data_IF_193610052082
#
_entry.id   IF_193610052082
#
_cell.length_a   1.000
_cell.length_b   1.000
_cell.length_c   1.000
_cell.angle_alpha   90.00
_cell.angle_beta   90.00
_cell.angle_gamma   90.00
#
_symmetry.space_group_name_H-M   'P 1'
#
loop_
_entity.id
_entity.type
_entity.pdbx_description
1 polymer ?
#
# COMPACT_ATOMS: atom_id res chain seq x y z
N UNK A 1 16.58 -84.68 -22.89
CA UNK A 1 16.53 -84.12 -24.54
C UNK A 1 17.01 -83.07 -24.59
N UNK A 2 18.17 -82.72 -25.01
CA UNK A 2 18.15 -82.43 -26.43
C UNK A 2 17.57 -80.95 -27.06
N UNK A 3 17.90 -79.84 -26.96
CA UNK A 3 18.89 -78.98 -27.93
C UNK A 3 18.99 -77.57 -27.42
N UNK A 4 20.27 -77.24 -27.56
CA UNK A 4 21.00 -76.50 -28.21
C UNK A 4 20.58 -75.62 -28.96
N UNK A 5 20.89 -74.25 -29.68
CA UNK A 5 22.31 -73.90 -29.35
C UNK A 5 22.35 -72.33 -29.54
N UNK A 6 22.98 -71.10 -28.89
CA UNK A 6 23.95 -70.23 -28.65
C UNK A 6 24.13 -68.89 -29.84
N UNK A 7 24.17 -67.62 -29.39
CA UNK A 7 24.75 -66.49 -29.72
C UNK A 7 24.18 -66.01 -31.50
N UNK A 8 23.64 -64.69 -31.62
CA UNK A 8 24.65 -64.02 -32.07
C UNK A 8 24.51 -62.44 -31.81
N UNK A 9 25.24 -61.58 -31.94
CA UNK A 9 25.33 -59.95 -31.72
C UNK A 9 24.66 -59.47 -32.92
N UNK A 10 24.19 -58.10 -32.70
CA UNK A 10 24.76 -56.74 -33.77
C UNK A 10 23.72 -55.76 -33.33
N UNK A 11 24.23 -54.41 -33.81
CA UNK A 11 23.75 -53.27 -32.90
C UNK A 11 22.32 -52.53 -33.98
N UNK A 12 22.05 -51.82 -33.13
CA UNK A 12 21.20 -50.53 -34.04
C UNK A 12 20.63 -49.57 -32.68
N UNK A 13 20.85 -48.32 -33.21
CA UNK A 13 21.09 -47.13 -32.30
C UNK A 13 19.98 -46.91 -31.40
N UNK A 14 20.39 -46.56 -29.85
CA UNK A 14 19.16 -45.63 -29.32
C UNK A 14 19.48 -44.49 -29.89
N UNK A 15 18.12 -44.26 -30.06
CA UNK A 15 17.40 -43.07 -30.25
C UNK A 15 16.90 -41.96 -28.79
N UNK A 16 17.65 -41.81 -28.27
CA UNK A 16 17.22 -41.09 -27.17
C UNK A 16 16.61 -39.85 -27.55
N UNK A 17 14.94 -39.99 -27.53
CA UNK A 17 14.09 -38.76 -27.74
C UNK A 17 14.16 -38.17 -26.36
N UNK A 18 15.29 -36.93 -26.27
CA UNK A 18 15.44 -36.25 -24.99
C UNK A 18 13.61 -35.21 -25.34
N UNK A 19 12.71 -35.88 -24.67
CA UNK A 19 11.77 -34.62 -24.73
C UNK A 19 12.38 -34.02 -23.49
N UNK A 20 12.75 -32.34 -23.94
CA UNK A 20 12.89 -31.35 -23.32
C UNK A 20 11.58 -30.93 -22.36
N UNK A 21 12.00 -31.31 -21.40
CA UNK A 21 10.77 -30.50 -20.34
C UNK A 21 10.56 -29.31 -21.00
N UNK A 22 9.84 -28.48 -21.44
CA UNK A 22 9.90 -27.25 -22.08
C UNK A 22 8.99 -26.00 -21.24
N UNK A 23 8.02 -27.24 -20.33
CA UNK A 23 6.62 -26.75 -19.68
C UNK A 23 6.96 -25.49 -18.80
N UNK A 24 8.28 -25.61 -18.16
CA UNK A 24 8.81 -24.53 -17.08
C UNK A 24 8.94 -23.46 -17.60
N UNK A 25 9.58 -22.91 -18.17
CA UNK A 25 9.54 -21.97 -19.22
C UNK A 25 8.58 -21.16 -19.78
N UNK A 26 7.52 -21.82 -20.65
CA UNK A 26 6.50 -21.06 -20.91
C UNK A 26 5.79 -20.86 -20.23
N UNK A 27 5.55 -21.52 -19.18
CA UNK A 27 4.38 -21.23 -17.94
C UNK A 27 5.23 -19.83 -17.14
N UNK A 28 6.48 -19.66 -16.78
CA UNK A 28 7.25 -18.63 -16.48
C UNK A 28 6.78 -17.86 -17.07
N UNK A 29 7.33 -17.60 -18.57
CA UNK A 29 7.25 -16.53 -19.54
C UNK A 29 5.45 -15.93 -19.77
N UNK A 30 4.53 -16.52 -19.74
CA UNK A 30 3.41 -16.52 -19.47
C UNK A 30 2.63 -15.32 -18.45
N UNK A 31 3.35 -15.81 -17.23
CA UNK A 31 2.93 -15.80 -15.89
C UNK A 31 3.77 -14.15 -15.32
N UNK A 32 4.93 -14.11 -15.78
CA UNK A 32 5.73 -12.91 -16.08
C UNK A 32 5.16 -11.88 -17.02
N UNK A 33 4.74 -12.16 -18.49
CA UNK A 33 4.05 -11.45 -18.76
C UNK A 33 2.71 -10.88 -18.30
N UNK A 34 1.59 -11.92 -17.88
CA UNK A 34 0.45 -11.34 -16.88
C UNK A 34 0.51 -10.11 -15.73
N UNK A 35 2.05 -10.61 -15.03
CA UNK A 35 2.22 -10.07 -14.54
C UNK A 35 2.67 -8.43 -14.47
N UNK A 36 3.85 -8.21 -15.75
CA UNK A 36 3.98 -7.06 -16.43
C UNK A 36 2.66 -6.33 -16.98
N UNK A 37 1.53 -7.00 -17.56
CA UNK A 37 0.44 -6.72 -17.69
C UNK A 37 -0.78 -5.76 -17.01
N UNK A 38 -0.23 -6.77 -15.85
CA UNK A 38 -1.12 -6.36 -14.32
C UNK A 38 -0.75 -5.09 -13.84
N UNK A 39 0.85 -4.57 -13.71
CA UNK A 39 1.69 -3.60 -12.79
C UNK A 39 1.31 -2.71 -14.34
N UNK A 40 0.96 -2.37 -15.55
CA UNK A 40 0.70 -1.70 -16.65
C UNK A 40 -1.04 -1.13 -16.33
N UNK A 41 -1.76 -2.41 -16.05
CA UNK A 41 -2.84 -1.72 -15.70
C UNK A 41 -3.23 -1.14 -14.53
N UNK A 42 -2.65 -1.59 -13.67
CA UNK A 42 -2.57 -0.60 -12.18
C UNK A 42 -2.15 0.46 -11.84
N UNK A 43 -0.49 0.72 -13.05
CA UNK A 43 -0.08 2.21 -13.14
C UNK A 43 -0.84 2.88 -13.93
N UNK A 44 -1.70 2.42 -14.91
CA UNK A 44 -2.80 3.50 -15.53
C UNK A 44 -4.07 3.66 -14.71
N UNK A 45 -3.97 2.68 -13.55
CA UNK A 45 -5.42 3.14 -12.82
C UNK A 45 -5.20 3.99 -11.79
N UNK A 46 -3.69 3.95 -11.20
CA UNK A 46 -3.38 4.55 -10.20
C UNK A 46 -2.84 6.22 -10.68
N UNK A 47 -2.28 6.43 -12.00
CA UNK A 47 -2.13 7.66 -12.48
C UNK A 47 -3.44 8.35 -13.19
N UNK A 48 -5.03 7.05 -13.29
CA UNK A 48 -6.12 7.70 -13.45
C UNK A 48 -6.81 8.37 -12.21
N UNK A 49 -6.80 7.92 -11.14
CA UNK A 49 -6.89 8.42 -9.50
C UNK A 49 -6.03 9.82 -9.43
N UNK A 50 -4.90 9.47 -10.06
CA UNK A 50 -4.06 11.09 -9.50
C UNK A 50 -4.10 12.40 -10.65
N UNK A 51 -4.88 12.11 -11.69
CA UNK A 51 -5.04 13.00 -12.66
C UNK A 51 -6.09 13.77 -12.84
N UNK A 52 -7.34 13.21 -11.64
CA UNK A 52 -8.47 13.66 -11.35
C UNK A 52 -9.75 13.81 -11.91
N UNK A 53 -9.42 13.22 -13.77
CA UNK A 53 -10.45 13.61 -14.37
C UNK A 53 -11.67 12.29 -13.99
N UNK A 54 -13.27 12.97 -13.78
CA UNK A 54 -14.32 12.03 -13.37
C UNK A 54 -14.31 11.04 -14.53
N UNK A 55 -14.26 10.77 -15.46
CA UNK A 55 -14.43 9.93 -16.49
C UNK A 55 -13.40 8.86 -16.72
N UNK A 56 -12.25 9.28 -15.98
CA UNK A 56 -10.93 8.48 -15.79
C UNK A 56 -10.67 7.76 -14.56
N UNK A 57 -11.11 8.61 -13.42
CA UNK A 57 -11.81 7.96 -11.98
C UNK A 57 -13.10 6.89 -12.10
N UNK A 58 -13.82 7.05 -12.83
CA UNK A 58 -15.04 6.23 -13.44
C UNK A 58 -14.55 4.73 -13.65
N UNK A 59 -13.80 5.63 -14.88
CA UNK A 59 -13.56 4.25 -15.63
C UNK A 59 -12.03 3.21 -14.54
N UNK A 60 -11.57 3.94 -13.87
CA UNK A 60 -10.47 3.28 -13.32
C UNK A 60 -11.46 2.20 -12.43
N UNK A 61 -12.42 3.20 -11.77
CA UNK A 61 -13.23 2.44 -10.53
C UNK A 61 -14.40 0.84 -11.46
N UNK A 62 -14.40 1.35 -12.32
CA UNK A 62 -15.29 -0.30 -12.81
C UNK A 62 -14.60 -0.88 -13.75
N UNK A 63 -12.85 -0.97 -13.81
CA UNK A 63 -12.12 -1.75 -14.08
C UNK A 63 -11.98 -2.61 -12.76
N UNK A 64 -11.34 -1.54 -11.92
CA UNK A 64 -11.02 -2.75 -10.53
C UNK A 64 -12.63 -3.74 -9.76
N UNK A 65 -13.56 -2.82 -9.91
CA UNK A 65 -14.77 -3.76 -9.16
C UNK A 65 -15.17 -4.78 -10.37
N UNK A 66 -14.72 -4.74 -11.59
CA UNK A 66 -15.09 -5.93 -12.59
C UNK A 66 -13.93 -7.26 -12.07
N UNK A 67 -12.39 -6.70 -11.65
CA UNK A 67 -11.45 -7.61 -10.95
C UNK A 67 -11.98 -8.88 -10.01
N UNK A 68 -12.46 -7.27 -9.02
CA UNK A 68 -12.59 -7.61 -7.36
C UNK A 68 -13.92 -9.04 -7.43
N UNK A 69 -14.87 -8.55 -8.64
CA UNK A 69 -16.28 -9.10 -9.06
C UNK A 69 -15.67 -10.92 -9.29
N UNK A 70 -14.78 -10.73 -10.01
CA UNK A 70 -14.23 -11.93 -10.65
C UNK A 70 -13.92 -13.19 -9.35
N UNK A 71 -13.05 -12.43 -8.64
CA UNK A 71 -12.82 -13.08 -7.58
C UNK A 71 -12.68 -12.31 -6.17
N UNK A 72 -13.92 -12.22 -5.66
CA UNK A 72 -14.23 -11.57 -3.96
C UNK A 72 -12.74 -12.19 -3.23
N UNK A 73 -12.00 -12.73 -3.43
CA UNK A 73 -11.25 -13.66 -2.19
C UNK A 73 -9.62 -13.85 -2.94
N UNK A 74 -9.52 -12.62 -4.09
CA UNK A 74 -8.53 -11.76 -4.58
C UNK A 74 -7.91 -10.50 -3.66
N UNK A 75 -6.86 -10.68 -2.32
CA UNK A 75 -7.05 -9.82 -1.58
C UNK A 75 -6.48 -8.53 -2.14
N UNK A 76 -5.25 -8.64 -3.00
CA UNK A 76 -5.04 -7.78 -3.68
C UNK A 76 -5.76 -6.76 -4.61
N UNK A 77 -6.34 -7.40 -5.11
CA UNK A 77 -7.93 -7.02 -6.38
C UNK A 77 -8.66 -5.95 -5.29
N UNK A 78 -9.18 -6.48 -4.48
CA UNK A 78 -9.83 -6.28 -3.25
C UNK A 78 -9.09 -4.72 -2.96
N UNK A 79 -7.63 -5.24 -2.21
CA UNK A 79 -6.95 -4.01 -1.32
C UNK A 79 -6.93 -2.89 -2.67
N UNK A 80 -6.71 -3.22 -4.07
CA UNK A 80 -6.70 -1.66 -5.02
C UNK A 80 -8.17 -1.29 -5.52
N UNK A 81 -9.23 -1.81 -5.17
CA UNK A 81 -10.33 -1.40 -5.38
C UNK A 81 -10.87 -0.44 -3.99
N UNK A 82 -10.49 -1.43 -2.79
CA UNK A 82 -10.58 -0.62 -1.64
C UNK A 82 -10.16 0.89 -1.32
N UNK A 83 -8.64 0.92 -1.84
CA UNK A 83 -7.93 2.06 -2.12
C UNK A 83 -8.50 2.99 -2.71
N UNK A 84 -9.02 2.52 -4.02
CA UNK A 84 -9.25 3.37 -4.71
C UNK A 84 -10.47 3.97 -4.59
N UNK A 85 -11.22 3.15 -3.86
CA UNK A 85 -12.71 3.76 -3.40
C UNK A 85 -12.93 4.81 -1.82
N UNK A 86 -11.86 4.41 -1.18
CA UNK A 86 -11.20 5.64 -0.38
C UNK A 86 -10.98 6.67 -1.01
N UNK A 87 -9.92 6.58 -2.32
CA UNK A 87 -9.43 8.06 -2.44
C UNK A 87 -10.30 8.73 -3.27
N UNK A 88 -11.28 8.19 -3.52
CA UNK A 88 -12.39 8.98 -4.53
C UNK A 88 -13.59 9.13 -3.46
N UNK A 89 -13.98 9.04 -2.43
CA UNK A 89 -14.64 9.94 -1.45
C UNK A 89 -15.95 8.57 -1.48
N UNK A 90 -15.34 6.76 -1.61
CA UNK A 90 -16.74 6.22 -1.49
C UNK A 90 -15.94 5.42 -0.35
N UNK A 91 -15.40 5.99 0.93
CA UNK A 91 -14.89 5.10 1.92
C UNK A 91 -16.00 3.83 2.59
N UNK A 92 -17.00 4.57 2.49
CA UNK A 92 -18.59 3.37 3.29
C UNK A 92 -18.19 2.05 2.11
N UNK A 93 -17.85 2.33 1.01
CA UNK A 93 -17.86 1.17 0.03
C UNK A 93 -16.49 0.08 -0.11
N UNK A 94 -15.50 1.33 0.85
CA UNK A 94 -14.40 0.47 1.01
C UNK A 94 -14.14 -0.16 1.95
N UNK A 95 -14.82 -0.08 3.12
CA UNK A 95 -14.89 -0.57 4.06
C UNK A 95 -15.86 -2.08 3.81
N UNK A 96 -16.63 -2.03 3.08
CA UNK A 96 -17.53 -2.97 2.71
C UNK A 96 -16.73 -4.06 2.30
N UNK A 97 -16.01 -3.68 1.13
CA UNK A 97 -14.90 -4.89 0.13
C UNK A 97 -14.24 -4.89 1.21
N UNK A 98 -12.65 -4.22 2.14
CA UNK A 98 -11.88 -5.16 2.89
C UNK A 98 -12.31 -5.27 4.41
N UNK A 99 -13.39 -4.76 4.89
CA UNK A 99 -13.75 -5.57 6.40
C UNK A 99 -13.56 -7.22 6.28
N UNK A 100 -14.52 -7.63 5.24
CA UNK A 100 -14.34 -9.24 5.61
C UNK A 100 -12.51 -9.73 5.40
N UNK A 101 -11.53 -8.82 4.64
CA UNK A 101 -10.55 -9.64 4.18
C UNK A 101 -9.12 -9.01 5.68
N UNK A 102 -9.70 -7.72 6.39
CA UNK A 102 -9.21 -7.52 7.32
C UNK A 102 -9.27 -7.67 9.04
N UNK A 103 -9.77 -8.97 9.00
CA UNK A 103 -10.66 -9.81 10.19
C UNK A 103 -10.50 -11.33 10.00
N UNK A 104 -9.27 -11.76 9.18
CA UNK A 104 -9.00 -12.56 9.30
C UNK A 104 -7.62 -12.65 10.09
N UNK A 105 -7.30 -13.99 10.39
CA UNK A 105 -6.44 -14.35 11.34
C UNK A 105 -4.86 -14.24 11.21
N UNK A 106 -4.52 -14.28 9.35
CA UNK A 106 -3.89 -14.30 8.65
C UNK A 106 -3.58 -13.14 7.70
N UNK A 107 -4.52 -12.18 7.86
CA UNK A 107 -4.23 -10.91 7.17
C UNK A 107 -3.08 -10.25 7.29
N UNK A 108 -2.43 -9.74 5.97
CA UNK A 108 -1.20 -8.89 6.29
C UNK A 108 -1.54 -7.47 5.96
N UNK A 109 -0.15 -7.30 7.20
CA UNK A 109 -0.10 -5.52 7.62
C UNK A 109 -0.94 -4.60 6.99
N UNK A 110 -0.48 -5.01 6.31
CA UNK A 110 -0.73 -3.72 4.62
C UNK A 110 -2.57 -3.61 4.32
N UNK A 111 -3.29 -5.22 4.36
CA UNK A 111 -4.24 -4.91 4.58
C UNK A 111 -5.08 -4.45 5.63
N UNK A 112 -4.45 -4.59 6.70
CA UNK A 112 -4.65 -4.16 8.23
C UNK A 112 -4.63 -3.05 8.42
N UNK A 113 -3.40 -1.75 7.39
CA UNK A 113 -3.24 -0.43 7.13
C UNK A 113 -3.99 0.38 6.72
N UNK A 114 -4.32 -0.29 5.21
CA UNK A 114 -5.77 -0.25 4.35
C UNK A 114 -7.18 0.09 4.93
N UNK A 115 -7.69 -0.44 6.17
CA UNK A 115 -8.67 -1.07 6.59
C UNK A 115 -8.80 0.67 7.71
N UNK A 116 -7.13 0.97 8.27
CA UNK A 116 -7.06 2.11 9.43
C UNK A 116 -7.10 3.29 8.64
N UNK A 117 -6.59 3.26 7.01
CA UNK A 117 -7.08 4.47 6.37
C UNK A 117 -8.49 4.50 5.67
N UNK A 118 -9.15 3.44 6.13
CA UNK A 118 -10.78 3.54 5.40
C UNK A 118 -11.64 4.10 6.48
N UNK A 119 -10.71 3.39 7.97
CA UNK A 119 -11.97 4.22 8.87
C UNK A 119 -11.49 5.77 9.44
N UNK A 120 -10.11 5.90 9.31
CA UNK A 120 -9.97 7.41 9.30
C UNK A 120 -10.75 8.35 8.28
N UNK A 121 -10.73 7.44 6.80
CA UNK A 121 -11.71 8.76 6.31
C UNK A 121 -13.17 8.37 6.21
N UNK A 122 -13.70 7.31 7.92
CA UNK A 122 -14.88 7.49 8.03
C UNK A 122 -15.16 8.47 9.02
N UNK A 123 -14.05 9.23 9.78
CA UNK A 123 -13.62 9.72 10.87
C UNK A 123 -13.99 8.77 11.96
N UNK A 124 -13.74 7.70 11.93
CA UNK A 124 -13.53 6.21 13.10
C UNK A 124 -12.75 6.34 13.62
N UNK A 125 -11.86 7.69 14.78
CA UNK A 125 -10.42 7.50 14.72
C UNK A 125 -10.21 6.13 15.88
N UNK A 126 -10.89 5.87 16.54
CA UNK A 126 -10.98 4.83 17.64
C UNK A 126 -10.67 3.40 16.70
N UNK A 127 -11.59 3.12 15.82
CA UNK A 127 -11.50 2.12 15.10
C UNK A 127 -10.36 1.95 13.84
N UNK A 128 -9.80 3.13 13.25
CA UNK A 128 -8.38 3.52 13.00
C UNK A 128 -7.37 3.27 13.60
N UNK A 129 -6.82 3.81 15.14
CA UNK A 129 -6.14 3.89 16.05
C UNK A 129 -6.05 1.99 15.99
N UNK A 130 -7.32 0.84 16.42
CA UNK A 130 -7.04 -0.39 16.74
C UNK A 130 -6.63 -0.88 15.23
N UNK A 131 -6.66 -0.82 14.44
CA UNK A 131 -6.40 -1.57 13.20
C UNK A 131 -4.92 -1.15 13.01
N UNK A 132 -4.32 0.39 12.97
CA UNK A 132 -2.94 0.65 12.79
C UNK A 132 -2.25 0.20 13.96
N UNK A 133 -2.66 -0.18 15.61
CA UNK A 133 -1.90 -0.73 15.98
C UNK A 133 -1.57 -2.65 15.67
N UNK A 134 -2.82 -2.79 15.21
CA UNK A 134 -2.79 -4.09 14.67
C UNK A 134 -1.37 -4.35 13.59
N UNK A 135 -1.93 -3.35 12.78
CA UNK A 135 -0.42 -3.64 11.48
C UNK A 135 0.44 -3.18 11.81
N UNK A 136 0.94 -2.32 12.95
CA UNK A 136 2.43 -2.20 13.25
C UNK A 136 2.86 -3.53 14.30
N UNK A 137 1.83 -4.14 15.05
CA UNK A 137 1.97 -5.56 15.62
C UNK A 137 2.30 -6.52 14.67
N UNK A 138 1.31 -6.66 13.77
CA UNK A 138 1.91 -7.97 12.35
C UNK A 138 3.36 -7.29 11.29
N UNK A 139 3.78 -5.88 11.37
CA UNK A 139 4.95 -5.60 10.94
C UNK A 139 5.15 -4.48 11.26
N UNK A 140 6.69 -4.51 12.25
CA UNK A 140 7.25 -3.04 12.57
C UNK A 140 8.03 -1.89 11.71
N UNK A 141 7.73 -2.70 10.50
CA UNK A 141 8.27 -1.83 9.64
C UNK A 141 7.44 -1.52 8.64
N UNK A 142 5.66 -1.47 9.13
CA UNK A 142 4.67 -0.59 8.53
C UNK A 142 4.74 0.60 8.71
N UNK A 143 5.58 1.57 7.96
CA UNK A 143 5.39 2.69 7.75
C UNK A 143 3.60 3.72 7.82
N UNK A 144 2.63 3.18 6.71
CA UNK A 144 1.63 3.19 6.65
C UNK A 144 1.18 3.17 8.09
N UNK A 145 1.25 2.32 8.43
CA UNK A 145 0.07 1.78 10.16
C UNK A 145 0.79 2.75 10.75
N UNK A 146 1.76 3.34 11.30
CA UNK A 146 2.57 4.47 11.93
C UNK A 146 2.24 5.68 11.57
N UNK A 147 2.03 5.68 10.26
CA UNK A 147 1.03 7.31 10.05
C UNK A 147 -0.21 7.48 10.03
N UNK A 148 -0.88 6.56 9.94
CA UNK A 148 -2.34 5.91 10.47
C UNK A 148 -3.12 6.25 11.60
N UNK A 149 -1.78 5.24 12.34
CA UNK A 149 -1.88 5.74 14.12
C UNK A 149 -1.56 7.39 14.89
N UNK A 150 -0.74 7.59 14.05
CA UNK A 150 -0.47 9.08 14.07
C UNK A 150 -2.10 10.12 14.01
N UNK A 151 -2.06 9.96 12.95
CA UNK A 151 -3.49 11.08 12.42
C UNK A 151 -4.36 10.18 13.42
N UNK A 152 -4.76 8.94 13.71
CA UNK A 152 -6.01 8.66 14.86
C UNK A 152 -6.00 9.03 16.21
N UNK A 153 -4.33 9.21 16.63
CA UNK A 153 -4.06 9.93 17.84
C UNK A 153 -4.39 11.49 18.19
N UNK A 154 -4.03 11.88 16.55
CA UNK A 154 -3.96 13.11 16.90
C UNK A 154 -5.35 14.03 16.59
N UNK A 155 -5.96 13.24 15.96
CA UNK A 155 -8.04 13.22 15.71
C UNK A 155 -8.35 12.90 17.45
N UNK A 156 -7.73 12.06 18.31
CA UNK A 156 -8.35 12.26 19.66
C UNK A 156 -7.42 12.99 20.60
N UNK A 157 -6.96 14.16 19.85
CA UNK A 157 -6.03 15.04 20.88
C UNK A 157 -4.82 14.39 21.82
N UNK A 158 -4.59 13.17 21.59
CA UNK A 158 -2.89 12.88 22.08
C UNK A 158 -1.88 12.82 21.31
N UNK A 159 -1.69 14.16 21.35
CA UNK A 159 -0.59 14.74 20.31
C UNK A 159 0.87 14.05 21.26
N UNK A 160 1.01 13.86 21.75
CA UNK A 160 2.22 13.44 22.50
C UNK A 160 2.61 11.89 21.68
N UNK A 161 1.33 10.90 21.73
CA UNK A 161 1.47 9.88 20.98
C UNK A 161 1.64 9.67 19.48
N UNK A 162 0.70 10.72 18.95
CA UNK A 162 0.88 10.77 17.96
C UNK A 162 2.24 11.78 16.95
N UNK A 163 3.02 12.12 18.05
CA UNK A 163 4.48 12.28 17.67
C UNK A 163 5.21 11.47 17.59
N UNK A 164 5.29 10.30 18.44
CA UNK A 164 5.79 9.43 18.74
C UNK A 164 5.43 7.91 17.57
N UNK A 165 4.26 8.33 17.14
CA UNK A 165 3.74 7.64 16.00
C UNK A 165 4.24 7.89 14.81
N UNK A 166 4.39 9.12 14.86
CA UNK A 166 4.68 9.67 13.43
C UNK A 166 6.35 9.71 13.05
N UNK A 167 6.78 10.11 14.18
CA UNK A 167 8.56 9.27 14.23
C UNK A 167 8.62 8.04 13.61
N UNK A 168 8.06 7.28 14.29
CA UNK A 168 8.34 5.95 13.81
C UNK A 168 7.97 5.21 12.37
N UNK A 169 6.99 6.27 11.89
CA UNK A 169 6.95 6.02 10.35
C UNK A 169 7.94 6.58 9.90
N UNK A 170 8.14 7.80 10.33
CA UNK A 170 9.64 8.66 9.61
C UNK A 170 10.80 7.54 8.99
N UNK A 171 11.34 6.62 10.71
CA UNK A 171 12.20 6.19 10.67
C UNK A 171 12.16 4.58 9.38
N UNK A 172 10.89 4.23 9.21
CA UNK A 172 10.53 3.23 8.31
C UNK A 172 9.98 3.48 7.07
N UNK A 173 10.23 4.64 6.37
CA UNK A 173 9.27 5.11 5.42
C UNK A 173 10.14 4.94 4.21
N UNK A 174 9.58 4.89 2.67
CA UNK A 174 9.50 4.11 1.80
C UNK A 174 9.25 5.30 0.75
N UNK A 175 9.76 5.91 0.22
CA UNK A 175 9.11 6.65 -0.88
C UNK A 175 9.35 8.55 -0.19
N UNK A 176 8.40 9.09 -0.85
CA UNK A 176 8.58 10.72 -0.41
C UNK A 176 7.68 10.56 1.11
N UNK A 177 8.30 11.21 1.94
CA UNK A 177 7.99 11.26 3.18
C UNK A 177 7.96 12.43 3.80
N UNK A 178 7.39 13.23 2.93
CA UNK A 178 6.43 14.99 2.70
C UNK A 178 5.23 15.23 3.60
N UNK A 179 4.50 14.02 3.50
CA UNK A 179 3.41 13.60 3.89
C UNK A 179 3.65 13.54 5.07
N UNK A 180 4.02 12.78 6.01
CA UNK A 180 4.17 12.03 7.43
C UNK A 180 5.11 13.38 8.17
N UNK A 181 5.93 14.20 7.48
CA UNK A 181 6.85 15.51 7.95
C UNK A 181 5.79 16.46 8.13
N UNK A 182 4.85 16.47 7.02
CA UNK A 182 3.51 17.22 7.12
C UNK A 182 2.76 17.54 8.77
N UNK A 183 2.34 15.83 8.59
CA UNK A 183 1.58 15.77 9.70
C UNK A 183 2.47 15.62 10.91
N UNK A 184 3.92 15.66 11.25
CA UNK A 184 4.65 15.46 12.53
C UNK A 184 4.25 16.80 12.84
N UNK A 185 4.90 18.14 11.66
CA UNK A 185 5.33 19.46 12.24
C UNK A 185 3.73 19.75 12.59
N UNK A 186 2.96 19.84 11.81
CA UNK A 186 1.26 19.79 12.84
C UNK A 186 0.70 19.72 14.07
N UNK A 187 1.36 18.34 14.55
CA UNK A 187 1.26 17.72 15.71
C UNK A 187 2.37 18.91 16.25
N UNK A 188 3.90 18.82 16.04
CA UNK A 188 4.76 19.65 17.10
C UNK A 188 4.31 21.12 17.49
N UNK A 189 3.76 21.72 16.26
CA UNK A 189 3.29 23.44 16.32
C UNK A 189 1.98 23.09 17.01
N UNK A 190 1.05 22.36 17.33
CA UNK A 190 -0.13 22.13 18.14
C UNK A 190 0.31 21.85 19.82
N UNK A 191 1.42 21.23 19.88
CA UNK A 191 2.25 20.80 21.15
C UNK A 191 3.08 22.47 21.49
N UNK A 192 2.75 23.46 20.92
CA UNK A 192 4.13 24.80 20.59
C UNK A 192 5.29 24.34 20.80
N UNK A 193 5.61 23.39 20.40
CA UNK A 193 7.15 23.04 19.27
C UNK A 193 7.57 23.46 18.22
N UNK A 194 6.84 24.71 17.58
CA UNK A 194 7.14 25.57 16.64
C UNK A 194 8.19 25.58 16.15
N UNK A 195 9.74 25.72 16.08
CA UNK A 195 11.23 25.83 16.05
C UNK A 195 11.12 24.35 15.29
N UNK A 196 10.51 23.66 15.56
CA UNK A 196 10.81 21.84 15.28
C UNK A 196 10.20 21.72 13.93
N UNK A 197 8.51 22.39 14.11
CA UNK A 197 7.79 22.44 13.43
C UNK A 197 8.08 23.13 12.27
N UNK A 198 8.86 24.13 12.27
CA UNK A 198 9.03 25.02 10.96
C UNK A 198 10.48 24.21 10.46
N UNK A 199 11.45 23.97 11.01
CA UNK A 199 12.31 23.10 10.60
C UNK A 199 11.91 21.72 10.03
N UNK A 200 11.13 21.40 10.29
CA UNK A 200 10.63 20.07 9.49
C UNK A 200 9.75 20.83 8.59
N UNK A 201 8.93 21.20 8.31
CA UNK A 201 8.69 21.72 7.43
C UNK A 201 9.22 22.26 5.87
N UNK A 202 10.43 23.28 6.81
CA UNK A 202 11.80 23.73 5.62
C UNK A 202 12.17 22.30 5.19
N UNK A 203 12.62 21.14 5.64
CA UNK A 203 12.78 20.14 4.94
C UNK A 203 12.13 19.29 4.09
N UNK A 204 10.79 19.65 4.48
CA UNK A 204 9.54 18.87 3.56
C UNK A 204 9.82 19.64 2.09
N UNK A 205 9.38 20.91 2.55
CA UNK A 205 9.78 22.40 1.26
C UNK A 205 10.81 21.82 0.53
N UNK A 206 12.06 21.62 1.07
CA UNK A 206 13.20 21.55 0.26
C UNK A 206 13.05 20.15 -0.64
N UNK A 207 12.46 18.91 -0.13
CA UNK A 207 12.27 17.62 -0.96
C UNK A 207 11.22 17.75 -1.83
N UNK A 208 9.79 18.58 -1.56
CA UNK A 208 8.83 18.77 -2.59
C UNK A 208 8.76 20.12 -3.37
N UNK A 209 9.39 20.83 -2.92
CA UNK A 209 9.47 22.35 -3.60
C UNK A 209 8.07 23.15 -4.28
N UNK A 210 7.19 22.37 -5.11
CA UNK A 210 5.58 22.40 -5.33
C UNK A 210 4.89 21.84 -4.73
N UNK A 211 4.90 21.40 -3.55
CA UNK A 211 3.54 20.89 -2.72
C UNK A 211 3.36 22.25 -1.71
N UNK A 212 2.13 22.81 -2.54
CA UNK A 212 1.63 23.95 -1.82
C UNK A 212 0.94 23.79 -0.66
N UNK A 213 0.35 22.77 0.01
CA UNK A 213 0.19 22.31 1.50
C UNK A 213 1.14 22.39 2.17
N UNK A 214 2.66 21.79 2.09
CA UNK A 214 3.53 22.42 2.67
C UNK A 214 3.87 23.95 3.26
N UNK A 215 3.98 24.32 1.94
CA UNK A 215 4.27 25.85 2.03
C UNK A 215 3.12 26.80 3.12
N UNK A 216 1.87 26.21 2.41
CA UNK A 216 0.87 27.26 3.33
C UNK A 216 0.64 26.93 4.55
N UNK A 217 1.32 25.52 5.57
CA UNK A 217 1.38 24.93 6.21
C UNK A 217 2.73 25.50 7.24
N UNK A 218 4.05 25.93 6.53
CA UNK A 218 5.03 26.76 7.11
C UNK A 218 4.83 27.87 7.10
N UNK A 219 3.53 28.88 6.52
CA UNK A 219 3.30 30.12 6.70
C UNK A 219 2.38 30.24 7.90
N UNK A 220 1.59 29.22 8.12
CA UNK A 220 0.55 29.17 9.30
C UNK A 220 1.51 29.13 10.66
N UNK A 221 2.61 27.75 10.64
CA UNK A 221 3.36 27.74 12.14
C UNK A 221 4.34 28.86 11.79
N UNK A 222 5.21 29.50 11.16
CA UNK A 222 5.45 30.88 11.11
C UNK A 222 4.89 31.74 12.25
N UNK A 223 3.72 32.26 11.74
CA UNK A 223 2.59 33.33 12.57
C UNK A 223 2.40 32.63 13.88
N UNK A 224 2.29 31.47 14.30
CA UNK A 224 2.22 31.36 15.52
C UNK A 224 3.27 31.43 16.44
N UNK A 225 4.36 31.10 15.59
CA UNK A 225 6.00 31.46 16.42
C UNK A 225 6.19 32.90 16.81
N UNK A 226 5.69 33.69 15.92
CA UNK A 226 5.44 34.94 15.79
C UNK A 226 4.95 35.74 16.83
N UNK A 227 3.61 35.06 17.68
CA UNK A 227 2.94 35.56 18.48
C UNK A 227 2.96 34.81 19.76
N UNK A 228 4.15 33.78 20.20
CA UNK A 228 4.25 33.16 21.34
C UNK A 228 5.12 33.68 22.23
#
# INVERSE_FOLDING_TARGET
>A
MKKFTQYMILAAAMVQLSACQSTGTDQQGADLAKQQQSAKIDAAIDKALAEGGEGNISGALMALERQYKKNPADTEAAYKYAKALRQTNYANRASVVLTPLAKQPDSSSHIISEMSSIELALGHFKSAENYAQQAVMKNPQDYLAYQNLGIALEAQENHPAAERAFRKGLETWKGDPTPIMNNLALNLATQGFTDEAIQILEKAKALSPDRIEIERNLRIVRALGETS
#
